data_IF_939524565888
#
_entry.id   IF_939524565888
#
_cell.length_a   1.000
_cell.length_b   1.000
_cell.length_c   1.000
_cell.angle_alpha   90.00
_cell.angle_beta   90.00
_cell.angle_gamma   90.00
#
_symmetry.space_group_name_H-M   'P 1'
#
loop_
_entity.id
_entity.type
_entity.pdbx_description
1 polymer ?
#
# COMPACT_ATOMS: atom_id res chain seq x y z
N UNK A 1 4.45 22.27 -11.23
CA UNK A 1 4.30 20.31 -10.76
C UNK A 1 4.24 19.31 -11.85
N UNK A 2 5.28 18.65 -12.40
CA UNK A 2 5.05 17.76 -13.39
C UNK A 2 4.28 16.23 -12.74
N UNK A 3 3.26 16.63 -12.39
CA UNK A 3 1.85 15.54 -12.38
C UNK A 3 2.04 14.16 -13.24
N UNK A 4 3.14 13.61 -12.76
CA UNK A 4 3.17 12.46 -13.52
C UNK A 4 1.99 11.52 -13.59
N UNK A 5 1.36 10.67 -15.33
CA UNK A 5 0.26 10.47 -15.07
C UNK A 5 0.12 9.20 -15.27
N UNK A 6 -0.92 8.79 -14.62
CA UNK A 6 -1.11 7.20 -14.25
C UNK A 6 -0.87 6.32 -14.69
N UNK A 7 0.34 5.26 -14.74
CA UNK A 7 0.26 4.64 -15.76
C UNK A 7 -1.00 3.09 -16.16
N UNK A 8 -0.76 2.30 -16.68
CA UNK A 8 -1.89 1.74 -17.10
C UNK A 8 -2.19 0.32 -15.91
N UNK A 9 -1.47 -0.04 -15.35
CA UNK A 9 -1.67 -0.86 -13.69
C UNK A 9 -2.95 0.37 -13.13
N UNK A 10 -2.04 1.20 -12.62
CA UNK A 10 -2.39 2.16 -11.51
C UNK A 10 -4.04 2.41 -12.18
N UNK A 11 -4.27 2.71 -13.59
CA UNK A 11 -5.46 3.07 -13.47
C UNK A 11 -6.35 1.47 -13.88
N UNK A 12 -6.15 0.13 -13.96
CA UNK A 12 -6.74 -0.50 -14.19
C UNK A 12 -6.96 -0.79 -12.80
N UNK A 13 -6.42 -0.88 -11.64
CA UNK A 13 -6.28 -1.30 -10.15
C UNK A 13 -7.75 -0.01 -9.53
N UNK A 14 -7.60 0.96 -9.87
CA UNK A 14 -8.75 2.50 -9.98
C UNK A 14 -9.29 1.58 -10.44
N UNK A 15 -10.13 1.19 -11.47
CA UNK A 15 -11.38 1.14 -12.12
C UNK A 15 -12.21 -0.03 -11.62
N UNK A 16 -10.47 -1.37 -11.11
CA UNK A 16 -11.32 -2.50 -10.53
C UNK A 16 -11.95 -1.80 -8.52
N UNK A 17 -11.18 -0.80 -7.94
CA UNK A 17 -11.79 -0.66 -6.85
C UNK A 17 -12.97 -0.35 -6.60
N UNK A 18 -13.60 0.40 -7.66
CA UNK A 18 -14.28 1.38 -8.27
C UNK A 18 -15.52 0.73 -8.43
N UNK A 19 -15.26 -0.49 -8.97
CA UNK A 19 -16.58 -1.28 -9.23
C UNK A 19 -16.66 -2.50 -8.22
N UNK A 20 -16.07 -2.35 -7.37
CA UNK A 20 -16.19 -3.05 -5.81
C UNK A 20 -17.03 -2.57 -5.11
N UNK A 21 -16.74 -0.86 -4.87
CA UNK A 21 -17.60 -0.42 -4.25
C UNK A 21 -18.51 0.32 -4.38
N UNK A 22 -19.04 0.51 -5.87
CA UNK A 22 -20.49 0.72 -6.75
C UNK A 22 -21.05 -0.20 -6.47
N UNK A 23 -22.52 0.28 -6.09
CA UNK A 23 -23.85 -0.81 -5.32
C UNK A 23 -24.82 -1.19 -6.70
N UNK A 24 -24.47 -0.09 -7.82
CA UNK A 24 -25.10 -0.20 -9.50
C UNK A 24 -24.16 0.10 -10.39
N UNK A 25 -24.70 -0.21 -11.46
CA UNK A 25 -23.69 0.00 -12.99
C UNK A 25 -23.93 1.82 -13.16
N UNK A 26 -24.67 1.98 -12.91
CA UNK A 26 -25.23 3.93 -13.11
C UNK A 26 -24.22 4.75 -12.47
N UNK A 27 -23.61 4.19 -10.64
CA UNK A 27 -23.11 4.87 -9.72
C UNK A 27 -21.28 4.40 -10.42
N UNK A 28 -21.00 2.82 -10.78
CA UNK A 28 -19.75 2.56 -11.36
C UNK A 28 -19.36 3.58 -12.70
N UNK A 29 -20.12 3.93 -13.76
CA UNK A 29 -19.93 4.73 -14.70
C UNK A 29 -19.80 6.25 -14.11
N UNK A 30 -20.54 6.75 -13.59
CA UNK A 30 -20.18 8.13 -12.39
C UNK A 30 -18.94 8.10 -12.24
N UNK A 31 -18.38 7.34 -11.03
CA UNK A 31 -17.66 6.92 -10.46
C UNK A 31 -16.35 6.93 -11.83
N UNK A 32 -16.27 6.09 -12.42
CA UNK A 32 -15.19 5.98 -13.65
C UNK A 32 -15.29 7.50 -14.71
N UNK A 33 -15.99 7.69 -14.72
CA UNK A 33 -16.02 9.69 -15.61
C UNK A 33 -15.35 10.22 -14.42
N UNK A 34 -15.61 10.31 -13.59
CA UNK A 34 -15.52 10.85 -12.25
C UNK A 34 -13.59 11.12 -12.17
N UNK A 35 -13.48 10.00 -12.57
CA UNK A 35 -11.74 9.79 -11.96
C UNK A 35 -11.01 9.51 -13.68
N UNK A 36 -11.69 9.76 -15.01
CA UNK A 36 -11.14 9.61 -16.18
C UNK A 36 -11.09 8.84 -16.82
N UNK A 37 -11.24 7.21 -16.38
CA UNK A 37 -11.20 5.99 -16.16
C UNK A 37 -12.68 5.84 -17.44
N UNK A 38 -12.09 5.20 -17.55
CA UNK A 38 -13.39 3.67 -19.05
C UNK A 38 -13.43 2.48 -18.47
N UNK A 39 -14.78 2.20 -18.62
CA UNK A 39 -15.14 0.93 -18.17
C UNK A 39 -14.34 -0.73 -18.96
N UNK A 40 -13.60 -0.31 -19.63
CA UNK A 40 -12.44 -0.89 -20.59
C UNK A 40 -11.07 -1.34 -19.97
N UNK A 41 -11.12 -0.31 -18.92
CA UNK A 41 -9.78 -0.36 -17.61
C UNK A 41 -9.78 -1.53 -16.77
N UNK A 42 -11.05 -1.34 -16.25
CA UNK A 42 -11.19 -2.64 -15.62
C UNK A 42 -11.13 -3.94 -16.15
N UNK A 43 -11.69 -4.14 -17.17
CA UNK A 43 -11.24 -5.61 -17.84
C UNK A 43 -9.75 -5.91 -18.07
N UNK A 44 -9.18 -5.14 -18.54
CA UNK A 44 -7.79 -5.13 -19.13
C UNK A 44 -7.11 -5.56 -17.76
N UNK A 45 -6.87 -6.51 -17.66
CA UNK A 45 -5.87 -7.33 -16.68
C UNK A 45 -4.43 -7.32 -17.33
N UNK A 46 -3.41 -6.13 -16.49
CA UNK A 46 -2.13 -5.65 -17.27
C UNK A 46 -1.40 -6.87 -17.61
N UNK A 47 -0.87 -7.28 -18.49
CA UNK A 47 0.14 -8.24 -18.68
C UNK A 47 1.30 -8.07 -17.35
N UNK A 48 2.16 -9.14 -16.39
CA UNK A 48 2.82 -8.29 -15.58
C UNK A 48 4.40 -7.88 -16.00
N UNK A 49 3.88 -6.28 -15.60
CA UNK A 49 5.09 -5.26 -15.66
C UNK A 49 6.27 -5.77 -14.68
N UNK A 50 7.21 -6.05 -15.21
CA UNK A 50 8.64 -6.65 -14.57
C UNK A 50 8.33 -5.39 -13.58
N UNK A 51 8.52 -6.29 -11.99
CA UNK A 51 8.22 -5.86 -10.93
C UNK A 51 9.12 -4.36 -10.79
N UNK A 52 8.93 -2.99 -10.78
CA UNK A 52 9.85 -2.12 -10.62
C UNK A 52 10.97 -1.92 -9.24
N UNK A 53 11.57 -3.06 -9.64
CA UNK A 53 12.80 -3.66 -8.03
C UNK A 53 12.34 -2.69 -6.89
N UNK A 54 11.60 -2.95 -6.73
CA UNK A 54 11.12 -2.23 -4.97
C UNK A 54 13.05 -2.66 -4.56
N UNK A 55 13.45 -2.04 -4.49
CA UNK A 55 14.53 -1.46 -3.47
C UNK A 55 13.47 -1.26 -1.95
N UNK A 56 13.13 -2.19 -1.94
CA UNK A 56 12.55 -2.19 -0.73
C UNK A 56 14.17 -1.90 0.48
N UNK A 57 14.05 -1.29 1.21
CA UNK A 57 15.27 -1.15 2.06
C UNK A 57 15.48 -2.62 3.15
N UNK A 58 16.74 -3.03 2.38
CA UNK A 58 16.88 -4.52 2.92
C UNK A 58 17.14 -4.56 4.74
N UNK A 59 15.96 -4.07 5.46
CA UNK A 59 15.80 -3.75 6.56
C UNK A 59 15.48 -4.52 7.47
N UNK A 60 14.69 -5.85 6.78
CA UNK A 60 14.20 -6.79 7.63
C UNK A 60 15.47 -7.75 7.82
N UNK A 61 16.28 -7.57 8.46
CA UNK A 61 17.49 -8.37 8.27
C UNK A 61 18.56 -7.98 10.09
N UNK A 62 18.76 -6.10 10.29
CA UNK A 62 19.56 -6.46 11.68
C UNK A 62 18.50 -6.40 12.84
N UNK A 63 18.47 -7.88 13.16
CA UNK A 63 18.30 -7.76 14.71
C UNK A 63 18.24 -6.92 15.34
N UNK A 64 17.84 -5.76 16.10
CA UNK A 64 18.34 -4.68 17.18
C UNK A 64 19.09 -5.11 17.79
N UNK A 65 20.77 -4.62 17.22
CA UNK A 65 22.12 -5.05 18.37
C UNK A 65 21.57 -4.06 19.63
N UNK A 66 20.81 -4.10 20.64
CA UNK A 66 20.58 -3.29 21.82
C UNK A 66 22.01 -4.20 22.50
N UNK A 67 22.56 -3.74 23.12
CA UNK A 67 23.42 -3.54 24.12
C UNK A 67 23.09 -4.45 25.60
N UNK A 68 23.57 -5.29 26.14
CA UNK A 68 22.83 -6.16 27.13
C UNK A 68 22.68 -5.16 28.12
N UNK A 69 23.50 -4.39 28.80
CA UNK A 69 23.10 -3.44 29.28
C UNK A 69 21.69 -2.40 29.82
N UNK A 70 21.72 -1.95 28.26
CA UNK A 70 20.40 -1.36 27.81
C UNK A 70 19.35 -2.18 27.48
N UNK A 71 19.12 -3.75 27.18
CA UNK A 71 18.29 -5.04 27.63
C UNK A 71 17.36 -4.35 29.43
N UNK A 72 18.82 -4.96 29.80
CA UNK A 72 18.74 -5.03 31.19
C UNK A 72 17.66 -3.80 32.27
N UNK A 73 18.16 -2.55 31.26
CA UNK A 73 17.61 -1.29 32.16
C UNK A 73 16.62 -1.54 31.40
N UNK A 74 15.88 -1.46 30.41
CA UNK A 74 14.39 -1.45 29.89
C UNK A 74 13.65 -2.95 30.61
N UNK A 75 14.37 -3.75 30.83
CA UNK A 75 13.01 -4.65 31.66
C UNK A 75 13.42 -4.62 33.09
N UNK A 76 14.06 -3.82 33.58
CA UNK A 76 13.95 -3.49 34.77
C UNK A 76 12.76 -1.72 35.38
N UNK A 77 12.79 -1.10 33.90
CA UNK A 77 11.91 -0.18 34.14
C UNK A 77 10.46 -0.59 33.75
N UNK A 78 10.39 -1.38 32.69
CA UNK A 78 9.30 -2.36 32.54
C UNK A 78 8.48 -2.89 33.57
N UNK A 79 9.40 -3.89 34.21
CA UNK A 79 9.21 -4.37 35.55
C UNK A 79 7.97 -3.50 37.23
N UNK A 80 9.25 -1.76 36.88
CA UNK A 80 8.81 -1.25 37.60
C UNK A 80 7.47 -0.91 37.83
N UNK A 81 7.04 -0.63 36.37
CA UNK A 81 5.92 0.22 36.02
C UNK A 81 4.94 -0.81 36.11
N UNK A 82 4.96 -1.92 36.04
CA UNK A 82 3.63 -2.99 36.37
C UNK A 82 3.55 -3.50 37.49
N UNK A 83 4.70 -3.43 38.40
CA UNK A 83 4.48 -3.94 39.68
C UNK A 83 3.60 -2.48 40.95
N UNK A 84 2.70 -2.13 40.15
CA UNK A 84 1.98 -1.13 41.04
C UNK A 84 0.09 -1.67 41.17
#
# INVERSE_FOLDING_TARGET
MNVAQPNKWQRHRAARAMAHYASDAAELAEFLEMAGLTAEEGKFVPEEEPEPEQRVPDDRGEEPKVAPEELRRLANVLLASYGR
#
